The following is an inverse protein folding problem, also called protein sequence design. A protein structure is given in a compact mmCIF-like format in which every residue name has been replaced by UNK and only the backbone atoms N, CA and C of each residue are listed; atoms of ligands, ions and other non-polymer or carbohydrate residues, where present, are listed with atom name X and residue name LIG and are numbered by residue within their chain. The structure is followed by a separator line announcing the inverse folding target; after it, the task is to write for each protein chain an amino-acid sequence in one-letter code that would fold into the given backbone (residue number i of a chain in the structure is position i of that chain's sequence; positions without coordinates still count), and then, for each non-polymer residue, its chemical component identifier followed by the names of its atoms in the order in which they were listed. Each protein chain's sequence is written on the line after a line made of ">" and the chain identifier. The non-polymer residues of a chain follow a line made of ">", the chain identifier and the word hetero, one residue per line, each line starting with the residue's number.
data_IF_540441422090
#
_entry.id   IF_540441422090
#
_cell.length_a   1.000
_cell.length_b   1.000
_cell.length_c   1.000
_cell.angle_alpha   90.00
_cell.angle_beta   90.00
_cell.angle_gamma   90.00
#
_symmetry.space_group_name_H-M   'P 1'
#
loop_
_entity.id
_entity.type
_entity.pdbx_description
1 polymer ?
#
# COMPACT_ATOMS: atom_id res chain seq x y z
N UNK A 1 0.80 -8.14 23.50
CA UNK A 1 2.00 -7.07 23.42
C UNK A 1 0.64 -5.93 22.34
N UNK A 2 0.78 -4.54 22.41
CA UNK A 2 0.24 -3.35 21.96
C UNK A 2 0.83 -3.28 21.17
N UNK A 3 0.03 -3.81 19.94
CA UNK A 3 0.92 -3.38 18.40
C UNK A 3 1.29 -1.31 18.45
N UNK A 4 2.37 -1.04 18.20
CA UNK A 4 2.49 0.17 17.77
C UNK A 4 1.39 0.46 16.62
N UNK A 5 1.12 1.55 16.29
CA UNK A 5 0.52 2.79 15.52
C UNK A 5 1.09 2.62 14.33
N UNK A 6 1.19 2.47 12.91
CA UNK A 6 1.96 2.72 11.51
C UNK A 6 2.28 4.41 11.21
N UNK A 7 1.20 4.77 11.81
CA UNK A 7 1.37 6.26 11.33
C UNK A 7 1.84 7.30 12.70
N UNK A 8 1.94 6.87 13.98
CA UNK A 8 2.62 7.72 15.03
C UNK A 8 3.16 7.46 15.53
N UNK A 9 3.26 5.75 15.93
CA UNK A 9 4.22 4.79 16.68
C UNK A 9 3.32 5.22 18.21
N UNK A 10 2.26 5.68 18.34
CA UNK A 10 1.43 5.33 19.97
C UNK A 10 1.11 3.76 19.86
N UNK A 11 0.52 3.40 21.12
CA UNK A 11 -0.23 2.33 21.48
C UNK A 11 -1.28 2.72 20.54
N UNK A 12 -1.73 1.25 20.00
CA UNK A 12 -2.65 0.88 19.39
C UNK A 12 -4.17 0.88 20.02
N UNK A 13 -5.14 0.88 20.13
CA UNK A 13 -6.29 1.16 20.84
C UNK A 13 -6.84 -0.06 20.16
N UNK A 14 -8.01 -0.72 21.08
CA UNK A 14 -8.69 -2.02 20.16
C UNK A 14 -9.45 -1.68 19.44
N UNK A 15 -10.27 -0.60 19.58
CA UNK A 15 -11.18 0.07 18.35
C UNK A 15 -10.57 0.70 17.39
N UNK A 16 -9.38 1.06 17.19
CA UNK A 16 -9.08 1.39 15.72
C UNK A 16 -7.94 0.77 15.48
N UNK A 17 -7.18 -0.76 15.63
CA UNK A 17 -6.61 -1.38 15.56
C UNK A 17 -6.20 -1.90 14.16
N UNK A 18 -5.06 -1.03 13.34
CA UNK A 18 -3.57 -1.59 14.33
C UNK A 18 -3.17 0.31 14.74
N UNK A 19 -4.30 0.96 14.55
CA UNK A 19 -3.84 2.56 14.93
C UNK A 19 -4.30 2.70 16.35
N UNK A 20 -3.96 3.82 16.92
CA UNK A 20 -4.24 4.83 18.08
C UNK A 20 -5.40 5.62 18.20
N UNK A 21 -5.73 5.92 17.14
CA UNK A 21 -7.48 7.07 16.87
C UNK A 21 -8.11 6.81 15.55
N UNK A 22 -9.10 6.93 15.26
CA UNK A 22 -9.93 7.39 14.11
C UNK A 22 -8.80 8.48 13.23
N UNK A 23 -8.44 9.27 13.73
CA UNK A 23 -7.16 10.12 12.83
C UNK A 23 -6.09 9.69 11.98
N UNK A 24 -5.29 9.13 13.11
CA UNK A 24 -4.24 7.61 12.28
C UNK A 24 -4.83 6.86 11.07
N UNK A 25 -5.83 6.35 11.44
CA UNK A 25 -7.01 5.72 10.11
C UNK A 25 -7.23 6.07 9.23
N UNK A 26 -7.69 7.33 9.19
CA UNK A 26 -8.20 8.42 8.02
C UNK A 26 -6.90 9.04 7.54
N UNK A 27 -5.74 9.33 8.10
CA UNK A 27 -4.44 9.24 7.19
C UNK A 27 -3.76 8.18 6.80
N UNK A 28 -4.04 7.13 7.28
CA UNK A 28 -3.35 6.02 6.57
C UNK A 28 -4.68 5.60 5.14
N UNK A 29 -5.90 5.81 5.39
CA UNK A 29 -6.97 5.60 3.98
C UNK A 29 -6.21 7.08 2.89
N UNK A 30 -6.65 7.61 3.67
CA UNK A 30 -5.91 9.06 2.18
C UNK A 30 -4.64 8.75 1.53
N UNK A 31 -3.29 7.96 2.48
CA UNK A 31 -2.09 7.89 1.16
C UNK A 31 -2.69 6.62 0.48
N UNK A 32 -3.44 5.69 1.16
CA UNK A 32 -4.24 4.71 0.06
C UNK A 32 -4.80 5.41 -1.16
N UNK A 33 -5.50 6.55 -0.86
CA UNK A 33 -6.37 6.60 -2.04
C UNK A 33 -5.74 8.17 -2.91
N UNK A 34 -4.69 8.63 -2.22
CA UNK A 34 -3.76 9.11 -3.23
C UNK A 34 -2.51 8.18 -3.69
N UNK A 35 -2.57 7.36 -3.26
CA UNK A 35 -1.59 6.57 -4.23
C UNK A 35 0.27 6.70 -3.82
N UNK A 36 -0.43 6.83 -2.29
CA UNK A 36 1.69 7.20 -1.89
C UNK A 36 2.11 5.71 -1.23
N UNK A 37 1.31 5.13 -0.85
CA UNK A 37 2.14 3.76 -0.99
C UNK A 37 2.02 2.73 -2.27
N UNK A 38 3.19 3.42 -2.99
CA UNK A 38 3.87 2.55 -3.72
C UNK A 38 4.80 2.24 -3.91
N UNK A 39 5.59 1.41 -4.44
CA UNK A 39 6.97 1.00 -4.77
C UNK A 39 6.92 1.54 -6.24
N UNK A 40 8.82 2.10 -5.98
CA UNK A 40 9.35 2.94 -7.01
C UNK A 40 9.96 1.74 -8.09
N UNK A 41 10.09 1.32 -9.44
CA UNK A 41 10.37 0.65 -10.42
C UNK A 41 11.55 1.27 -10.87
N UNK A 42 13.02 0.54 -11.02
CA UNK A 42 13.76 0.89 -11.91
C UNK A 42 14.03 1.26 -13.85
N UNK A 43 13.08 0.19 -13.82
CA UNK A 43 12.27 -0.17 -15.41
C UNK A 43 11.24 0.79 -15.72
N UNK A 44 11.11 1.67 -16.80
CA UNK A 44 9.74 1.92 -17.67
C UNK A 44 9.62 0.99 -18.27
N UNK A 45 8.41 0.15 -17.77
CA UNK A 45 7.69 -0.75 -18.67
C UNK A 45 6.77 0.24 -19.11
N UNK A 46 7.23 0.22 -20.85
CA UNK A 46 5.95 0.14 -21.52
C UNK A 46 4.28 -0.18 -21.92
N UNK A 47 3.70 0.20 -21.97
CA UNK A 47 2.32 -0.73 -22.52
C UNK A 47 2.77 -1.66 -23.36
N UNK A 48 3.12 -1.37 -24.68
CA UNK A 48 3.61 -2.16 -25.50
C UNK A 48 4.62 -3.59 -24.86
N UNK A 49 5.71 -3.23 -23.91
CA UNK A 49 6.46 -3.92 -23.25
C UNK A 49 5.17 -5.61 -22.24
N UNK A 50 4.49 -5.04 -21.40
CA UNK A 50 3.81 -5.80 -20.53
C UNK A 50 2.87 -6.27 -21.72
N UNK A 51 1.87 -6.02 -22.82
CA UNK A 51 1.20 -6.95 -23.95
C UNK A 51 2.49 -7.90 -24.27
N UNK A 52 3.19 -7.59 -24.50
CA UNK A 52 4.50 -8.39 -24.86
C UNK A 52 4.93 -9.73 -23.91
N UNK A 53 4.94 -9.17 -23.12
CA UNK A 53 4.97 -10.47 -21.74
C UNK A 53 3.76 -11.26 -21.50
N UNK A 54 2.61 -10.61 -21.25
CA UNK A 54 1.02 -11.52 -21.12
C UNK A 54 0.50 -12.27 -22.41
N UNK A 55 1.27 -12.33 -23.64
CA UNK A 55 1.35 -12.82 -24.57
C UNK A 55 2.31 -14.40 -25.13
N UNK A 56 3.16 -13.94 -24.17
CA UNK A 56 3.89 -15.13 -24.10
C UNK A 56 3.52 -16.45 -23.16
N UNK A 57 3.00 -15.77 -22.03
CA UNK A 57 2.42 -16.56 -20.80
C UNK A 57 1.09 -17.90 -21.24
N UNK A 58 0.38 -17.79 -22.43
CA UNK A 58 -0.62 -18.25 -22.84
C UNK A 58 0.04 -19.37 -23.69
N UNK A 59 1.32 -19.57 -24.49
CA UNK A 59 1.17 -20.86 -24.61
C UNK A 59 1.85 -22.03 -24.18
N UNK A 60 1.33 -22.11 -22.99
CA UNK A 60 1.33 -24.21 -22.41
C UNK A 60 0.57 -24.35 -22.28
#
# INVERSE_FOLDING_TARGET
>A
MTAKCPICRKASVKQYRPFCSKRCSDLDLDSWLNGNYRLPSEEEVSFEDFESELAKDDDL
#
